data_IF_716534518020
#
_entry.id   IF_716534518020
#
_cell.length_a   1.000
_cell.length_b   1.000
_cell.length_c   1.000
_cell.angle_alpha   90.00
_cell.angle_beta   90.00
_cell.angle_gamma   90.00
#
_symmetry.space_group_name_H-M   'P 1'
#
loop_
_entity.id
_entity.type
_entity.pdbx_description
1 polymer ?
#
# COMPACT_ATOMS: atom_id res chain seq x y z
N UNK A 1 27.59 25.55 -57.55
CA UNK A 1 26.63 25.53 -57.43
C UNK A 1 26.43 25.61 -55.51
N UNK A 2 25.49 26.28 -54.86
CA UNK A 2 26.05 27.04 -53.85
C UNK A 2 25.22 26.32 -52.48
N UNK A 3 25.66 25.68 -51.61
CA UNK A 3 25.44 25.15 -50.01
C UNK A 3 23.79 25.69 -49.68
N UNK A 4 22.98 24.66 -49.61
CA UNK A 4 21.69 25.61 -48.63
C UNK A 4 22.25 24.84 -47.20
N UNK A 5 22.38 26.65 -46.45
CA UNK A 5 22.62 25.82 -44.71
C UNK A 5 20.87 25.84 -44.31
N UNK A 6 20.31 24.59 -43.82
CA UNK A 6 19.44 24.93 -43.09
C UNK A 6 19.76 25.27 -41.40
N UNK A 7 18.99 26.70 -41.10
CA UNK A 7 18.85 27.07 -39.78
C UNK A 7 17.64 26.16 -38.94
N UNK A 8 17.89 25.69 -38.36
CA UNK A 8 17.42 24.97 -37.40
C UNK A 8 17.23 25.83 -36.44
N UNK A 9 15.78 26.52 -36.30
CA UNK A 9 14.99 27.21 -35.07
C UNK A 9 14.49 26.45 -33.96
N UNK A 10 15.18 26.29 -33.32
CA UNK A 10 14.52 25.77 -31.91
C UNK A 10 14.22 26.51 -31.19
N UNK A 11 12.29 26.61 -31.18
CA UNK A 11 11.38 27.38 -30.83
C UNK A 11 11.65 26.73 -28.92
N UNK A 12 12.21 27.53 -28.57
CA UNK A 12 12.68 27.30 -26.44
C UNK A 12 10.93 27.93 -26.34
N UNK A 13 10.58 27.14 -25.95
CA UNK A 13 8.97 27.41 -25.19
C UNK A 13 9.39 27.25 -23.62
N UNK A 14 9.27 28.71 -23.23
CA UNK A 14 9.74 29.12 -21.51
C UNK A 14 8.20 28.85 -21.12
N UNK A 15 7.99 28.12 -19.67
CA UNK A 15 7.38 27.90 -19.13
C UNK A 15 6.42 29.63 -18.51
N UNK A 16 5.33 29.91 -18.70
CA UNK A 16 4.72 30.61 -17.96
C UNK A 16 4.50 31.47 -16.54
N UNK A 17 5.30 31.85 -16.18
CA UNK A 17 5.92 32.03 -15.03
C UNK A 17 4.46 32.44 -13.97
N UNK A 18 3.84 31.50 -13.64
CA UNK A 18 2.60 31.96 -12.83
C UNK A 18 3.04 32.44 -11.50
N UNK A 19 3.33 34.14 -11.20
CA UNK A 19 3.95 34.57 -10.20
C UNK A 19 2.31 34.75 -9.41
N UNK A 20 2.16 33.95 -8.41
CA UNK A 20 0.75 33.59 -7.25
C UNK A 20 0.81 34.57 -6.66
N UNK A 21 0.30 35.66 -6.19
CA UNK A 21 -0.04 36.25 -5.65
C UNK A 21 -0.34 36.12 -4.11
N UNK A 22 0.15 35.42 -3.43
CA UNK A 22 -0.06 34.80 -1.83
C UNK A 22 -1.09 35.95 -1.19
N UNK A 23 -2.52 36.60 -1.34
CA UNK A 23 -3.60 37.18 -0.32
C UNK A 23 -3.50 36.58 0.81
N UNK A 24 -2.84 37.33 1.42
CA UNK A 24 -2.95 37.03 3.32
C UNK A 24 -4.60 36.70 3.35
N UNK A 25 -5.22 35.11 3.50
CA UNK A 25 -6.26 34.81 3.81
C UNK A 25 -6.02 33.90 4.85
N UNK A 26 -6.06 33.71 6.37
CA UNK A 26 -5.47 32.82 7.37
C UNK A 26 -7.01 31.60 6.90
N UNK A 27 -7.32 31.25 6.05
CA UNK A 27 -8.11 29.92 6.00
C UNK A 27 -7.25 28.91 5.84
N UNK A 28 -6.80 28.06 6.79
CA UNK A 28 -6.47 26.83 6.43
C UNK A 28 -7.28 25.76 5.93
N UNK A 29 -7.26 25.65 4.33
CA UNK A 29 -7.83 25.06 3.90
C UNK A 29 -7.23 23.14 4.39
N UNK A 30 -8.20 22.48 4.86
CA UNK A 30 -7.15 21.56 5.42
C UNK A 30 -7.94 20.50 4.00
N UNK A 31 -6.50 20.27 3.35
CA UNK A 31 -6.21 19.44 2.46
C UNK A 31 -6.52 18.42 3.40
N UNK A 32 -7.33 16.97 2.42
CA UNK A 32 -7.57 15.47 3.10
C UNK A 32 -6.15 15.07 2.71
N UNK A 33 -5.18 14.81 3.62
CA UNK A 33 -4.37 14.51 3.71
C UNK A 33 -4.35 12.65 3.49
N UNK A 34 -3.69 12.85 1.51
CA UNK A 34 -4.24 11.28 1.29
C UNK A 34 -3.19 10.07 2.19
N UNK A 35 -3.69 9.19 2.50
CA UNK A 35 -3.44 8.53 3.44
C UNK A 35 -2.36 7.55 3.10
N UNK A 36 -0.57 7.42 3.46
CA UNK A 36 0.12 6.71 3.11
C UNK A 36 0.03 5.28 3.01
N UNK A 37 0.41 4.48 2.15
CA UNK A 37 0.33 3.07 2.27
C UNK A 37 0.27 2.24 3.62
N UNK A 38 0.76 2.53 4.24
CA UNK A 38 1.09 1.95 5.85
C UNK A 38 0.03 2.47 6.15
N UNK A 39 -0.67 3.66 6.37
CA UNK A 39 -1.61 3.71 6.99
C UNK A 39 -2.88 3.76 6.56
N UNK A 40 -3.17 3.38 5.15
CA UNK A 40 -4.31 2.42 4.88
C UNK A 40 -4.48 0.99 5.14
N UNK A 41 -3.14 0.46 5.19
CA UNK A 41 -2.87 -0.81 5.55
C UNK A 41 -3.34 -1.01 7.37
N UNK A 42 -2.39 -0.35 8.13
CA UNK A 42 -3.49 0.18 9.72
C UNK A 42 -4.85 0.10 9.77
N UNK A 43 -5.38 1.16 8.75
CA UNK A 43 -6.65 1.04 8.85
C UNK A 43 -7.65 -0.07 8.45
N UNK A 44 -7.09 -0.74 7.77
CA UNK A 44 -7.79 -2.05 7.27
C UNK A 44 -7.66 -3.05 8.12
N UNK A 45 -6.81 -3.12 8.86
CA UNK A 45 -6.11 -3.78 9.76
C UNK A 45 -6.86 -3.40 11.05
N UNK A 46 -7.27 -2.94 11.28
CA UNK A 46 -8.59 -2.26 12.71
C UNK A 46 -9.51 -2.59 12.21
N UNK A 47 -9.72 -2.63 10.89
CA UNK A 47 -11.49 -2.54 10.58
C UNK A 47 -11.61 -4.07 10.46
N UNK A 48 -10.96 -5.03 9.92
CA UNK A 48 -11.04 -6.10 9.93
C UNK A 48 -11.14 -6.95 10.73
N UNK A 49 -10.17 -6.46 12.12
CA UNK A 49 -10.25 -7.61 13.61
C UNK A 49 -11.04 -6.71 14.39
N UNK A 50 -11.27 -5.54 14.21
CA UNK A 50 -12.11 -4.67 15.14
C UNK A 50 -13.32 -5.40 15.88
N UNK A 51 -14.40 -6.31 15.60
CA UNK A 51 -14.55 -7.97 16.15
C UNK A 51 -14.00 -8.43 17.53
N UNK A 52 -13.06 -8.82 17.02
CA UNK A 52 -12.13 -9.58 17.75
C UNK A 52 -11.13 -8.77 18.71
N UNK A 53 -11.18 -7.56 18.54
CA UNK A 53 -10.63 -6.56 19.92
C UNK A 53 -11.50 -6.12 21.06
N UNK A 54 -11.29 -6.42 22.43
CA UNK A 54 -12.14 -6.58 23.42
C UNK A 54 -11.91 -4.73 23.99
N UNK A 55 -10.75 -4.52 23.63
CA UNK A 55 -10.60 -2.32 24.00
C UNK A 55 -10.89 -1.81 22.74
N UNK A 56 -11.69 -1.01 22.58
CA UNK A 56 -11.82 -0.41 21.32
C UNK A 56 -11.11 0.86 21.48
N UNK A 57 -10.70 0.90 22.55
CA UNK A 57 -10.15 2.77 22.98
C UNK A 57 -8.68 2.43 22.59
N UNK A 58 -8.09 1.12 23.12
CA UNK A 58 -6.98 0.79 22.67
C UNK A 58 -6.88 0.47 21.08
N UNK A 59 -7.46 -0.10 20.75
CA UNK A 59 -7.50 -0.07 19.04
C UNK A 59 -7.37 1.23 18.67
N UNK A 60 -7.95 2.33 18.77
CA UNK A 60 -8.24 3.49 18.17
C UNK A 60 -6.91 4.08 18.50
N UNK A 61 -6.37 4.72 19.46
CA UNK A 61 -4.80 4.86 20.26
C UNK A 61 -4.04 4.03 18.87
N UNK A 62 -4.01 2.70 19.11
CA UNK A 62 -3.31 1.61 18.11
C UNK A 62 -3.13 2.55 16.35
N UNK A 63 -4.42 2.80 16.15
CA UNK A 63 -4.72 2.86 14.37
C UNK A 63 -3.84 4.34 14.15
N UNK A 64 -3.75 4.95 15.10
CA UNK A 64 -3.47 6.95 15.22
C UNK A 64 -1.95 6.60 15.33
N UNK A 65 -1.39 5.32 15.48
CA UNK A 65 0.36 5.49 15.83
C UNK A 65 1.42 5.76 14.37
N UNK A 66 2.26 5.94 14.20
CA UNK A 66 2.99 5.60 13.42
C UNK A 66 4.36 4.31 13.78
N UNK A 67 3.59 3.48 13.93
CA UNK A 67 4.89 2.34 14.48
C UNK A 67 5.05 1.69 13.01
N UNK A 68 5.83 0.81 13.06
CA UNK A 68 6.13 -0.25 11.62
C UNK A 68 5.21 -1.47 11.69
N UNK A 69 4.34 -1.65 10.66
CA UNK A 69 3.32 -2.54 10.40
C UNK A 69 3.34 -4.10 11.18
N UNK A 70 4.65 -4.31 11.61
CA UNK A 70 5.10 -5.93 12.23
C UNK A 70 4.61 -5.76 13.18
N UNK A 71 5.13 -4.16 14.25
CA UNK A 71 4.88 -3.69 15.53
C UNK A 71 3.26 -3.08 15.74
N UNK A 72 2.81 -2.75 14.79
CA UNK A 72 1.17 -2.69 14.91
C UNK A 72 0.30 -4.09 14.66
N UNK A 73 1.05 -5.28 14.11
CA UNK A 73 -0.02 -6.23 13.86
C UNK A 73 0.43 -6.83 15.29
N UNK A 74 1.71 -7.02 15.65
CA UNK A 74 2.15 -7.64 17.25
C UNK A 74 0.76 -7.09 18.08
N UNK A 75 0.81 -6.06 18.53
CA UNK A 75 0.38 -4.86 19.69
C UNK A 75 -1.37 -5.18 19.14
N UNK A 76 -1.85 -5.26 17.69
CA UNK A 76 -3.34 -5.83 17.41
C UNK A 76 -3.57 -7.11 18.14
N UNK A 77 -2.49 -8.29 17.56
CA UNK A 77 -2.59 -9.58 18.11
C UNK A 77 -2.95 -9.64 19.64
N UNK A 78 -2.59 -8.81 20.34
CA UNK A 78 -2.45 -8.89 21.77
C UNK A 78 -3.71 -8.61 22.13
N UNK A 79 -4.48 -7.51 21.56
CA UNK A 79 -5.66 -6.81 21.80
C UNK A 79 -7.06 -7.76 21.16
N UNK A 80 -7.01 -8.68 20.79
CA UNK A 80 -7.39 -9.52 20.00
C UNK A 80 -8.03 -10.84 21.19
N UNK A 81 -8.87 -11.31 21.25
CA UNK A 81 -9.33 -12.54 22.07
C UNK A 81 -8.58 -14.23 21.04
N UNK A 82 -8.21 -13.86 19.75
CA UNK A 82 -7.49 -14.45 19.39
C UNK A 82 -6.04 -14.23 17.92
N UNK A 83 -5.22 -13.84 19.15
CA UNK A 83 -3.76 -13.69 18.49
C UNK A 83 -3.07 -14.11 16.79
N UNK A 84 -3.70 -15.51 17.27
CA UNK A 84 -3.43 -16.43 15.98
C UNK A 84 -4.45 -16.20 14.59
N UNK A 85 -5.51 -15.34 14.55
CA UNK A 85 -6.73 -14.70 13.72
C UNK A 85 -5.48 -13.91 12.83
N UNK A 86 -4.92 -12.99 13.57
CA UNK A 86 -3.56 -11.73 13.33
C UNK A 86 -2.76 -12.32 12.57
N UNK A 87 -2.03 -13.13 13.29
CA UNK A 87 -0.53 -13.87 13.08
C UNK A 87 -0.13 -14.92 12.22
N UNK A 88 -1.31 -15.48 12.44
CA UNK A 88 -1.16 -16.88 11.75
C UNK A 88 -0.13 -18.03 12.52
N UNK A 89 -0.45 -18.94 11.89
CA UNK A 89 0.78 -20.36 12.69
C UNK A 89 2.07 -19.87 12.93
N UNK A 90 2.40 -19.63 11.47
CA UNK A 90 4.06 -18.71 11.24
C UNK A 90 3.98 -17.77 11.17
N UNK A 91 3.94 -17.16 12.37
CA UNK A 91 4.34 -15.55 13.10
C UNK A 91 5.59 -15.81 12.24
N UNK A 92 6.75 -16.24 12.34
CA UNK A 92 7.94 -15.59 11.46
C UNK A 92 7.49 -15.45 10.42
N UNK A 93 7.07 -16.02 9.26
CA UNK A 93 6.55 -15.85 7.76
C UNK A 93 6.05 -14.32 7.75
N UNK A 94 4.99 -14.52 8.76
CA UNK A 94 3.77 -13.73 8.75
C UNK A 94 4.97 -12.08 8.95
N UNK A 95 5.89 -12.17 9.85
CA UNK A 95 6.91 -10.60 10.14
C UNK A 95 7.43 -10.45 8.93
N UNK A 96 8.21 -11.57 8.24
CA UNK A 96 9.29 -11.18 6.93
C UNK A 96 8.30 -10.69 6.10
N UNK A 97 6.99 -11.28 5.97
CA UNK A 97 6.24 -10.37 4.78
C UNK A 97 5.50 -8.88 5.34
N UNK A 98 5.18 -8.73 6.65
CA UNK A 98 5.04 -7.51 6.84
C UNK A 98 6.15 -6.62 6.55
N UNK A 99 7.24 -7.02 6.77
CA UNK A 99 8.69 -6.16 6.44
C UNK A 99 8.48 -5.91 5.02
N UNK A 100 8.51 -6.63 4.34
CA UNK A 100 8.59 -6.56 2.83
C UNK A 100 7.33 -5.54 2.48
N UNK A 101 6.08 -5.54 3.40
CA UNK A 101 5.34 -4.84 2.49
C UNK A 101 5.17 -3.20 3.07
N UNK A 102 6.27 -3.05 4.01
CA UNK A 102 6.51 -1.77 4.50
C UNK A 102 7.45 -1.06 3.30
N UNK A 103 8.45 -1.91 3.20
CA UNK A 103 9.79 -1.83 2.64
C UNK A 103 9.79 -1.99 0.61
N UNK A 104 8.11 -2.34 0.52
CA UNK A 104 7.99 -2.69 -0.92
C UNK A 104 8.06 -1.58 -1.64
N UNK A 105 9.64 -1.79 -2.40
CA UNK A 105 9.45 -1.19 -3.72
C UNK A 105 10.07 -1.58 -5.01
N UNK A 106 9.33 -3.52 -5.21
CA UNK A 106 9.99 -4.37 -5.79
C UNK A 106 8.89 -4.23 -7.34
N UNK A 107 9.37 -5.09 -8.23
CA UNK A 107 8.20 -4.76 -9.50
C UNK A 107 7.22 -5.93 -9.29
N UNK A 108 6.27 -5.46 -9.45
CA UNK A 108 5.26 -6.87 -9.69
C UNK A 108 5.68 -8.07 -10.36
N UNK A 109 6.25 -7.63 -11.41
CA UNK A 109 6.73 -9.45 -11.76
C UNK A 109 7.41 -10.02 -10.96
N UNK A 110 8.47 -9.97 -9.68
CA UNK A 110 8.77 -9.89 -8.80
C UNK A 110 7.84 -10.90 -8.28
N UNK A 111 6.80 -9.58 -7.07
CA UNK A 111 5.37 -10.36 -6.51
C UNK A 111 4.65 -11.27 -7.33
N UNK A 112 4.79 -11.22 -8.66
CA UNK A 112 3.43 -12.36 -8.86
C UNK A 112 4.12 -13.61 -9.27
N UNK A 113 5.44 -13.93 -9.31
CA UNK A 113 6.36 -14.83 -9.18
C UNK A 113 6.48 -15.48 -7.95
N UNK A 114 6.29 -14.76 -6.52
CA UNK A 114 6.56 -15.37 -4.99
C UNK A 114 5.13 -15.38 -4.65
N UNK A 115 3.94 -15.16 -5.06
CA UNK A 115 2.77 -15.03 -5.52
C UNK A 115 2.34 -16.63 -6.12
N UNK A 116 3.08 -17.01 -7.24
CA UNK A 116 2.88 -18.31 -7.80
C UNK A 116 2.16 -19.94 -6.82
N UNK A 117 3.13 -20.08 -6.38
CA UNK A 117 2.80 -21.31 -5.30
C UNK A 117 1.90 -21.20 -4.07
N UNK A 118 1.10 -20.09 -3.74
CA UNK A 118 0.54 -19.81 -2.18
C UNK A 118 -1.13 -18.82 -2.50
N UNK A 119 -1.96 -19.28 -1.87
CA UNK A 119 -2.58 -19.39 -1.56
C UNK A 119 -2.99 -17.78 -0.70
N UNK A 120 -2.35 -18.22 0.59
CA UNK A 120 -2.30 -17.02 1.72
C UNK A 120 -0.91 -16.85 1.98
N UNK A 121 -0.11 -15.53 2.57
CA UNK A 121 1.30 -15.83 2.62
C UNK A 121 1.58 -16.45 3.87
N UNK A 122 1.00 -16.72 5.14
CA UNK A 122 1.50 -17.62 5.92
C UNK A 122 0.33 -18.30 6.43
N UNK A 123 0.28 -19.37 5.50
CA UNK A 123 -0.68 -20.36 6.16
C UNK A 123 -1.96 -20.72 5.20
N UNK A 124 -3.01 -21.13 6.37
CA UNK A 124 -4.33 -21.57 5.13
C UNK A 124 -5.33 -20.81 5.27
N UNK A 125 -5.06 -19.63 6.16
CA UNK A 125 -6.02 -18.65 6.27
C UNK A 125 -5.41 -17.38 6.38
N UNK A 126 -6.53 -16.42 5.61
CA UNK A 126 -5.51 -14.98 5.23
C UNK A 126 -5.36 -14.06 6.60
N UNK A 127 -4.25 -13.83 6.68
CA UNK A 127 -3.78 -13.09 8.15
C UNK A 127 -3.48 -11.19 7.83
N UNK A 128 -2.64 -11.18 8.87
CA UNK A 128 -2.69 -9.00 8.74
C UNK A 128 -1.54 -9.36 7.66
N UNK A 129 -0.16 -9.70 7.47
CA UNK A 129 0.23 -9.62 6.29
C UNK A 129 -0.30 -10.08 5.08
N UNK A 130 -1.30 -10.48 4.92
CA UNK A 130 -1.81 -10.72 3.32
C UNK A 130 -2.64 -9.48 3.73
N UNK A 131 -3.71 -9.06 4.42
CA UNK A 131 -4.90 -7.90 4.68
C UNK A 131 -3.89 -6.26 4.47
N UNK A 132 -2.19 -6.57 4.73
CA UNK A 132 -1.69 -5.78 4.33
C UNK A 132 -1.35 -5.34 2.96
N UNK A 133 -0.96 -6.63 2.25
CA UNK A 133 -0.43 -6.65 0.91
C UNK A 133 -1.40 -5.96 0.13
N UNK A 134 -3.05 -6.52 0.41
CA UNK A 134 -4.17 -6.61 -0.28
C UNK A 134 -4.06 -4.86 -0.19
N UNK A 135 -3.88 -4.17 0.79
CA UNK A 135 -4.32 -2.51 1.24
C UNK A 135 -2.98 -1.74 0.27
N UNK A 136 -1.65 -2.25 0.47
CA UNK A 136 -1.11 -1.72 -0.28
C UNK A 136 -0.64 -1.55 -2.19
N UNK A 137 -0.95 -2.58 -2.33
CA UNK A 137 -1.22 -2.92 -4.20
C UNK A 137 -2.90 -2.79 -4.50
N UNK A 138 -3.88 -2.43 -3.53
CA UNK A 138 -5.16 -2.47 -4.35
C UNK A 138 -5.12 -1.19 -5.00
N UNK A 139 -4.74 0.45 -5.50
CA UNK A 139 -4.65 1.02 -6.02
C UNK A 139 -4.05 0.50 -7.21
N UNK A 140 -3.00 0.03 -7.29
CA UNK A 140 -2.42 -0.42 -8.39
C UNK A 140 -2.67 -1.70 -9.25
N UNK A 141 -3.53 -2.59 -8.35
CA UNK A 141 -4.42 -3.99 -8.97
C UNK A 141 -5.64 -3.35 -9.98
N UNK A 142 -6.26 -2.57 -8.70
CA UNK A 142 -7.39 -2.08 -9.61
C UNK A 142 -7.35 -1.56 -10.51
N UNK A 143 -6.14 -0.44 -10.76
CA UNK A 143 -6.42 0.19 -12.33
C UNK A 143 -5.57 -0.54 -13.61
N UNK A 144 -4.88 -1.88 -13.54
CA UNK A 144 -3.99 -2.49 -14.38
C UNK A 144 -5.14 -2.57 -15.51
N UNK A 145 -4.43 -2.04 -16.36
CA UNK A 145 -4.85 -2.76 -17.50
C UNK A 145 -4.99 -3.81 -18.16
N UNK A 146 -6.15 -4.65 -18.63
CA UNK A 146 -6.26 -6.07 -19.45
C UNK A 146 -5.09 -7.11 -19.49
N UNK A 147 -4.09 -6.28 -20.57
CA UNK A 147 -3.29 -6.70 -20.74
C UNK A 147 -1.74 -7.06 -19.92
N UNK A 148 -1.77 -5.91 -18.60
CA UNK A 148 -0.99 -6.39 -17.42
C UNK A 148 -1.48 -6.97 -16.35
N UNK A 149 -2.86 -7.11 -16.50
CA UNK A 149 -3.74 -7.93 -15.59
C UNK A 149 -3.34 -9.67 -16.69
N UNK A 150 -3.28 -10.06 -17.35
CA UNK A 150 -2.58 -11.11 -17.85
C UNK A 150 -1.07 -11.51 -17.71
N UNK A 151 -0.03 -10.48 -17.46
CA UNK A 151 1.04 -10.56 -17.40
C UNK A 151 1.47 -11.08 -16.01
N UNK A 152 0.36 -10.95 -14.79
CA UNK A 152 0.46 -11.06 -14.07
C UNK A 152 -0.77 -11.75 -12.80
N UNK A 153 -0.77 -13.34 -13.79
CA UNK A 153 -1.53 -13.81 -13.25
C UNK A 153 -2.05 -14.58 -12.13
N UNK A 154 -0.76 -14.56 -11.10
CA UNK A 154 -0.56 -14.88 -9.98
C UNK A 154 -1.10 -13.80 -8.79
N UNK A 155 -0.71 -12.67 -8.85
CA UNK A 155 -1.03 -11.49 -8.51
C UNK A 155 -2.41 -11.34 -8.38
N UNK A 156 -3.54 -11.48 -10.00
CA UNK A 156 -4.49 -11.25 -9.57
C UNK A 156 -5.27 -12.37 -9.63
N UNK A 157 -4.98 -13.64 -9.36
CA UNK A 157 -5.83 -14.44 -8.65
C UNK A 157 -5.69 -13.96 -6.90
N UNK A 158 -4.45 -14.04 -6.45
CA UNK A 158 -3.97 -13.54 -4.97
C UNK A 158 -5.21 -12.54 -4.66
N UNK A 159 -5.13 -11.44 -5.41
CA UNK A 159 -6.35 -10.23 -5.04
C UNK A 159 -7.82 -10.81 -5.17
N UNK A 160 -8.42 -11.62 -6.20
CA UNK A 160 -9.66 -12.50 -6.14
C UNK A 160 -9.83 -13.04 -5.20
N UNK A 161 -9.09 -13.74 -4.19
CA UNK A 161 -9.27 -14.69 -2.86
C UNK A 161 -9.31 -13.60 -2.27
N UNK A 162 -8.87 -12.06 -1.66
CA UNK A 162 -9.04 -10.99 -0.64
C UNK A 162 -10.11 -10.64 -0.83
#
# INVERSE_FOLDING_TARGET
MPLVEQHSDIIRLEPPSLLLEFGRSNSCVFLPTIPTMAQRSRQLLADMYSRLVTDQTALKSLTSSTKPLRTFAHELASLTSKPEAVLGEDVKTTDEWLDQVEGMNGSLETLDKKLEPITFLSGNAPTAADYSLFASLYDIVSTLPPAAQHAHPSLVRYFSHM
#
